data_IF_709211872142
#
_entry.id   IF_709211872142
#
_cell.length_a   1.000
_cell.length_b   1.000
_cell.length_c   1.000
_cell.angle_alpha   90.00
_cell.angle_beta   90.00
_cell.angle_gamma   90.00
#
_symmetry.space_group_name_H-M   'P 1'
#
loop_
_entity.id
_entity.type
_entity.pdbx_description
1 polymer ?
#
# COMPACT_ATOMS: atom_id res chain seq x y z
N UNK A 1 -5.90 -4.41 -9.10
CA UNK A 1 -6.49 -5.16 -7.80
C UNK A 1 -7.81 -4.75 -7.49
N UNK A 2 -8.72 -5.60 -7.70
CA UNK A 2 -9.85 -5.32 -7.09
C UNK A 2 -10.00 -5.11 -5.98
N UNK A 3 -9.36 -5.03 -4.51
CA UNK A 3 -9.58 -4.72 -3.47
C UNK A 3 -9.53 -2.77 -2.83
N UNK A 4 -9.02 -2.11 -4.83
CA UNK A 4 -9.46 -0.83 -4.29
C UNK A 4 -10.15 -0.25 -5.37
N UNK A 5 -11.02 -0.82 -5.88
CA UNK A 5 -11.89 -0.69 -6.79
C UNK A 5 -13.22 -0.16 -6.18
N UNK A 6 -13.86 1.38 -6.53
CA UNK A 6 -14.90 1.58 -5.75
C UNK A 6 -16.57 0.61 -6.20
N UNK A 7 -17.20 0.46 -5.50
CA UNK A 7 -18.14 -0.50 -5.50
C UNK A 7 -19.66 0.02 -5.29
N UNK A 8 -19.83 0.85 -6.22
CA UNK A 8 -21.13 1.72 -5.90
C UNK A 8 -22.11 0.65 -6.09
N UNK A 9 -22.48 -0.21 -6.93
CA UNK A 9 -23.75 -1.20 -7.20
C UNK A 9 -23.46 -2.56 -6.69
N UNK A 10 -24.98 -2.87 -6.01
CA UNK A 10 -25.04 -4.01 -4.89
C UNK A 10 -24.72 -5.37 -5.93
N UNK A 11 -24.23 -5.58 -7.11
CA UNK A 11 -23.73 -6.27 -7.66
C UNK A 11 -22.37 -6.16 -7.25
N UNK A 12 -21.53 -5.30 -7.54
CA UNK A 12 -20.16 -5.24 -7.58
C UNK A 12 -19.67 -5.77 -6.49
N UNK A 13 -20.50 -5.35 -4.88
CA UNK A 13 -20.09 -5.53 -3.46
C UNK A 13 -20.18 -7.68 -3.45
N UNK A 14 -21.03 -8.23 -4.36
CA UNK A 14 -21.26 -9.48 -4.58
C UNK A 14 -20.40 -10.25 -5.38
N UNK A 15 -19.64 -9.26 -6.04
CA UNK A 15 -18.71 -9.93 -7.00
C UNK A 15 -17.24 -10.09 -5.99
N UNK A 16 -17.53 -9.41 -4.73
CA UNK A 16 -16.49 -9.21 -4.03
C UNK A 16 -15.36 -7.88 -4.10
N UNK A 17 -16.27 -6.49 -4.86
CA UNK A 17 -14.99 -5.38 -5.05
C UNK A 17 -14.98 -4.88 -4.11
N UNK A 18 -13.71 -4.53 -3.50
CA UNK A 18 -13.53 -4.32 -2.42
C UNK A 18 -13.30 -4.72 -1.08
N UNK A 19 -13.92 -6.31 -1.07
CA UNK A 19 -14.05 -7.13 -0.11
C UNK A 19 -12.51 -7.35 0.54
N UNK A 20 -12.13 -6.80 1.61
CA UNK A 20 -10.10 -7.27 2.00
C UNK A 20 -9.57 -5.78 1.88
N UNK A 21 -10.14 -4.39 1.57
CA UNK A 21 -9.91 -3.11 1.98
C UNK A 21 -9.30 -3.22 3.04
N UNK A 22 -7.74 -2.85 3.69
CA UNK A 22 -7.58 -2.55 5.10
C UNK A 22 -7.57 -1.28 4.83
N UNK A 23 -7.89 -0.22 5.59
CA UNK A 23 -8.18 0.83 5.93
C UNK A 23 -7.10 1.27 6.69
N UNK A 24 -5.87 2.08 6.15
CA UNK A 24 -4.29 2.12 6.99
C UNK A 24 -4.70 2.93 8.09
N UNK A 25 -5.37 3.71 8.17
CA UNK A 25 -5.45 4.46 9.20
C UNK A 25 -6.34 3.83 11.01
N UNK A 26 -6.23 2.77 10.49
CA UNK A 26 -7.05 1.77 11.91
C UNK A 26 -6.12 1.07 12.37
N UNK A 27 -5.14 1.12 11.80
CA UNK A 27 -3.45 0.22 11.89
C UNK A 27 -2.66 1.03 12.84
N UNK A 28 -1.85 0.23 14.09
CA UNK A 28 -1.60 1.17 15.38
C UNK A 28 -0.62 2.35 14.25
N UNK A 29 0.04 2.43 13.35
CA UNK A 29 1.00 3.13 12.39
C UNK A 29 0.71 3.75 11.53
N UNK A 30 -0.93 3.58 11.25
CA UNK A 30 -1.29 4.57 10.04
C UNK A 30 -1.00 4.13 8.88
N UNK A 31 -0.27 2.63 8.70
CA UNK A 31 0.71 1.91 7.50
C UNK A 31 -0.03 0.36 7.86
N UNK A 32 -0.06 -0.24 6.40
CA UNK A 32 -0.25 -1.34 5.99
C UNK A 32 0.16 -1.85 4.99
N UNK A 33 1.05 -3.01 4.96
CA UNK A 33 1.30 -3.60 3.69
C UNK A 33 0.16 -4.52 3.25
N UNK A 34 -0.45 -3.55 1.89
CA UNK A 34 -1.47 -3.75 1.30
C UNK A 34 -0.81 -3.69 0.10
N UNK A 35 -1.36 -4.27 -1.09
CA UNK A 35 -0.84 -4.08 -2.86
C UNK A 35 -1.82 -3.50 -3.46
N UNK A 36 -1.05 -2.40 -3.68
CA UNK A 36 -2.17 -1.20 -4.50
C UNK A 36 -1.81 -1.62 -6.03
N UNK A 37 -0.41 -1.88 -6.35
CA UNK A 37 -0.35 -2.46 -7.50
C UNK A 37 -1.16 -3.19 -8.44
N UNK A 38 -0.96 -3.70 -9.68
CA UNK A 38 -2.01 -5.02 -10.29
C UNK A 38 -0.86 -5.81 -10.38
N UNK A 39 -1.05 -6.95 -10.34
CA UNK A 39 -0.22 -8.22 -10.45
C UNK A 39 0.93 -7.89 -11.49
N UNK A 40 0.92 -7.60 -12.81
CA UNK A 40 2.09 -7.19 -13.36
C UNK A 40 2.92 -6.06 -13.22
N UNK A 41 2.53 -5.13 -12.53
CA UNK A 41 3.53 -4.50 -12.03
C UNK A 41 3.90 -4.30 -10.33
N UNK A 42 3.25 -5.22 -9.93
CA UNK A 42 3.76 -5.39 -8.45
C UNK A 42 5.49 -5.75 -8.14
N UNK A 43 6.35 -5.93 -8.89
CA UNK A 43 7.75 -5.41 -8.67
C UNK A 43 8.09 -4.25 -9.14
N UNK A 44 7.32 -3.34 -9.51
CA UNK A 44 8.22 -1.90 -10.17
C UNK A 44 8.17 -0.72 -9.33
N UNK A 45 8.56 -0.66 -8.90
CA UNK A 45 9.14 0.67 -7.91
C UNK A 45 9.83 1.96 -9.14
N UNK A 46 8.84 3.22 -8.74
CA UNK A 46 8.96 4.03 -9.44
C UNK A 46 9.68 5.58 -8.82
N UNK A 47 9.56 5.48 -7.49
CA UNK A 47 10.40 6.20 -6.63
C UNK A 47 11.39 6.09 -6.24
N UNK A 48 12.42 6.43 -6.46
CA UNK A 48 14.35 6.44 -5.76
C UNK A 48 14.43 7.82 -5.06
N UNK A 49 14.29 7.83 -3.68
CA UNK A 49 14.64 9.38 -3.12
C UNK A 49 15.79 9.44 -3.29
N UNK A 50 16.41 10.56 -3.61
CA UNK A 50 18.00 10.69 -3.37
C UNK A 50 18.34 11.12 -1.90
N UNK A 51 19.25 11.31 -2.00
CA UNK A 51 20.30 11.65 -0.22
C UNK A 51 20.07 13.32 -0.17
N UNK A 52 19.40 14.13 -0.94
CA UNK A 52 19.60 15.46 -0.77
C UNK A 52 18.22 15.84 -0.01
N UNK A 53 18.48 17.02 0.83
CA UNK A 53 17.85 17.50 1.69
C UNK A 53 16.59 17.21 1.85
N UNK A 54 15.26 17.01 1.80
CA UNK A 54 14.08 16.23 2.63
C UNK A 54 13.68 14.75 1.77
N UNK A 55 14.69 14.34 0.90
CA UNK A 55 14.39 13.49 0.45
C UNK A 55 15.43 12.43 1.45
N UNK A 56 15.92 13.02 2.14
CA UNK A 56 17.03 11.56 3.01
C UNK A 56 16.02 11.34 4.34
N UNK A 57 15.14 12.13 4.40
CA UNK A 57 14.03 12.20 5.51
C UNK A 57 12.97 11.36 5.14
N UNK A 58 12.70 11.08 4.00
CA UNK A 58 11.57 10.44 3.38
C UNK A 58 12.49 8.98 2.87
N UNK A 59 13.38 8.56 2.46
CA UNK A 59 14.06 7.84 2.12
C UNK A 59 14.57 7.14 3.38
N UNK A 60 14.53 7.22 4.54
CA UNK A 60 14.76 7.03 5.87
C UNK A 60 12.71 6.58 6.28
N UNK A 61 12.64 6.88 6.46
CA UNK A 61 10.81 6.62 6.62
C UNK A 61 10.72 5.36 5.79
N UNK A 62 10.63 5.96 4.61
CA UNK A 62 10.09 4.45 3.86
C UNK A 62 11.02 3.54 3.66
N UNK A 63 12.45 3.06 4.21
CA UNK A 63 13.02 1.98 5.05
C UNK A 63 12.86 1.76 6.21
N UNK A 64 12.42 2.72 7.07
CA UNK A 64 12.14 2.16 8.30
C UNK A 64 10.54 1.54 8.79
N UNK A 65 9.57 1.90 7.42
CA UNK A 65 8.14 1.34 7.52
C UNK A 65 8.44 -0.23 6.80
N UNK A 66 9.15 -0.57 5.05
CA UNK A 66 9.51 -1.38 4.67
C UNK A 66 10.49 -2.44 5.72
N UNK A 67 11.22 -2.41 6.47
CA UNK A 67 11.80 -3.05 7.55
C UNK A 67 10.76 -3.50 8.43
N UNK A 68 10.16 -2.54 9.24
CA UNK A 68 8.53 -2.84 9.78
C UNK A 68 7.46 -4.02 9.50
N UNK A 69 7.39 -3.82 8.21
CA UNK A 69 6.69 -5.03 7.62
C UNK A 69 7.16 -5.57 6.38
N UNK A 70 8.19 -5.81 6.70
CA UNK A 70 8.97 -7.16 6.38
C UNK A 70 8.94 -8.43 6.81
N UNK A 71 8.79 -8.22 8.30
CA UNK A 71 8.52 -9.36 9.21
C UNK A 71 7.27 -9.30 9.90
N UNK A 72 6.26 -9.14 8.60
CA UNK A 72 4.77 -9.54 9.59
C UNK A 72 4.19 -10.53 8.34
N UNK A 73 5.10 -11.12 7.79
CA UNK A 73 4.74 -12.24 6.65
C UNK A 73 5.60 -13.83 7.90
#
# INVERSE_FOLDING_TARGET
PLVIRNAPTRLMKDLSYGKGYKYAHNFKDGYIKQEHLPEELKSKRYYFPTDRGFEKEIKQRLEKLKTKYKDSI
#
